data_IF_290385870637
#
_entry.id   IF_290385870637
#
_cell.length_a   1.000
_cell.length_b   1.000
_cell.length_c   1.000
_cell.angle_alpha   90.00
_cell.angle_beta   90.00
_cell.angle_gamma   90.00
#
_symmetry.space_group_name_H-M   'P 1'
#
loop_
_entity.id
_entity.type
_entity.pdbx_description
1 polymer ?
#
# COMPACT_ATOMS: atom_id res chain seq x y z
N UNK A 1 -38.34 37.30 3.16
CA UNK A 1 -39.07 36.11 2.58
C UNK A 1 -37.33 35.37 1.48
N UNK A 2 -36.43 34.81 2.25
CA UNK A 2 -35.60 34.24 2.09
C UNK A 2 -35.34 33.06 2.78
N UNK A 3 -36.26 32.32 2.87
CA UNK A 3 -36.76 30.98 4.02
C UNK A 3 -35.79 30.20 3.45
N UNK A 4 -35.39 30.08 2.11
CA UNK A 4 -34.94 28.90 1.09
C UNK A 4 -33.28 28.68 1.61
N UNK A 5 -32.70 30.15 1.71
CA UNK A 5 -31.22 30.11 1.91
C UNK A 5 -30.72 29.44 3.04
N UNK A 6 -31.73 29.84 3.85
CA UNK A 6 -31.12 29.12 5.26
C UNK A 6 -31.36 28.18 5.80
N UNK A 7 -32.30 27.33 5.03
CA UNK A 7 -33.03 25.72 4.69
C UNK A 7 -31.72 25.00 4.63
N UNK A 8 -30.85 25.48 3.28
CA UNK A 8 -29.85 24.45 2.75
C UNK A 8 -28.65 24.61 3.49
N UNK A 9 -28.51 26.06 4.55
CA UNK A 9 -27.60 25.58 5.32
C UNK A 9 -27.41 25.21 6.42
N UNK A 10 -28.62 25.11 7.15
CA UNK A 10 -29.12 24.64 8.40
C UNK A 10 -29.39 23.01 8.41
N UNK A 11 -29.57 22.56 7.25
CA UNK A 11 -29.57 21.21 6.54
C UNK A 11 -28.54 20.28 6.60
N UNK A 12 -27.23 20.83 6.91
CA UNK A 12 -25.71 20.09 7.22
C UNK A 12 -25.95 20.23 8.58
N UNK A 13 -26.62 19.55 9.53
CA UNK A 13 -27.68 19.88 10.82
C UNK A 13 -26.05 18.23 11.27
N UNK A 14 -24.97 19.04 11.58
CA UNK A 14 -24.20 17.73 12.68
C UNK A 14 -23.91 16.51 12.24
N UNK A 15 -23.12 16.10 11.06
CA UNK A 15 -22.42 14.90 10.49
C UNK A 15 -21.85 14.89 11.46
N UNK A 16 -22.28 13.23 12.03
CA UNK A 16 -21.25 13.49 13.48
C UNK A 16 -19.85 13.39 13.10
N UNK A 17 -19.02 13.72 13.20
CA UNK A 17 -17.31 13.29 13.54
C UNK A 17 -17.34 12.31 14.12
N UNK A 18 -16.66 10.74 13.39
CA UNK A 18 -15.87 9.84 13.86
C UNK A 18 -14.73 9.91 13.84
N UNK A 19 -13.72 9.43 14.66
CA UNK A 19 -12.10 9.29 14.53
C UNK A 19 -12.10 7.85 14.43
N UNK A 20 -11.34 7.42 13.83
CA UNK A 20 -10.79 5.68 13.02
C UNK A 20 -10.04 5.53 14.53
N UNK A 21 -10.34 4.30 15.35
CA UNK A 21 -9.50 4.24 16.54
C UNK A 21 -9.03 2.71 16.39
N UNK A 22 -8.01 2.50 16.03
CA UNK A 22 -7.16 1.46 16.56
C UNK A 22 -6.54 1.03 18.18
N UNK A 23 -7.34 -0.30 18.39
CA UNK A 23 -6.99 -0.73 19.98
C UNK A 23 -5.81 -1.96 20.01
N UNK A 24 -5.20 -2.42 18.99
CA UNK A 24 -4.41 -3.69 19.11
C UNK A 24 -3.31 -2.96 19.43
N UNK A 25 -2.24 -3.97 20.05
CA UNK A 25 -1.22 -3.97 20.52
C UNK A 25 0.07 -4.67 20.40
N UNK A 26 1.30 -4.47 20.13
CA UNK A 26 2.32 -4.92 19.59
C UNK A 26 2.49 -6.25 20.15
N UNK A 27 2.76 -6.38 21.74
CA UNK A 27 2.80 -7.86 22.34
C UNK A 27 1.78 -8.64 22.12
N UNK A 28 0.49 -8.67 22.25
CA UNK A 28 -0.63 -9.34 21.87
C UNK A 28 -0.74 -9.85 20.31
N UNK A 29 0.18 -8.59 19.24
CA UNK A 29 0.00 -9.14 18.00
C UNK A 29 1.38 -9.95 17.66
N UNK A 30 2.68 -9.55 18.56
CA UNK A 30 4.17 -10.39 18.21
C UNK A 30 3.58 -11.96 18.59
N UNK A 31 2.58 -12.61 19.62
CA UNK A 31 2.48 -13.73 20.13
C UNK A 31 1.94 -14.28 18.70
N UNK A 32 0.48 -13.58 18.48
CA UNK A 32 0.27 -14.53 17.07
C UNK A 32 1.10 -14.67 15.75
N UNK A 33 2.05 -13.38 15.40
CA UNK A 33 2.76 -13.42 14.58
C UNK A 33 3.94 -14.28 14.95
N UNK A 34 4.63 -14.76 16.15
CA UNK A 34 5.75 -15.89 16.16
C UNK A 34 5.05 -16.95 15.69
N UNK A 35 4.20 -17.63 16.33
CA UNK A 35 3.41 -18.89 16.18
C UNK A 35 2.55 -19.22 13.78
N UNK A 36 2.54 -17.43 14.00
CA UNK A 36 1.92 -17.93 12.49
C UNK A 36 3.59 -18.00 11.61
N UNK A 37 4.57 -17.59 11.71
CA UNK A 37 5.87 -17.29 11.30
C UNK A 37 6.37 -18.89 11.57
N UNK A 38 6.29 -19.22 12.37
CA UNK A 38 7.16 -21.16 12.83
C UNK A 38 5.70 -21.85 12.28
N UNK A 39 4.78 -22.02 12.28
CA UNK A 39 4.08 -22.96 12.00
C UNK A 39 4.06 -22.59 10.22
N UNK A 40 4.02 -21.37 9.63
CA UNK A 40 4.39 -21.28 8.09
C UNK A 40 5.65 -22.01 7.76
N UNK A 41 6.92 -21.88 8.75
CA UNK A 41 8.07 -22.67 7.99
C UNK A 41 8.01 -23.99 8.15
N UNK A 42 7.52 -24.72 9.40
CA UNK A 42 6.83 -26.21 9.49
C UNK A 42 6.02 -26.31 8.40
N UNK A 43 5.10 -25.77 7.95
CA UNK A 43 4.53 -26.51 6.82
C UNK A 43 5.17 -26.09 5.27
N UNK A 44 6.34 -25.24 5.52
CA UNK A 44 6.74 -25.51 4.17
C UNK A 44 6.22 -24.55 2.97
N UNK A 45 5.48 -23.03 3.87
CA UNK A 45 4.32 -22.14 3.42
C UNK A 45 2.93 -22.36 3.55
N UNK A 46 2.13 -24.16 3.73
CA UNK A 46 0.71 -23.79 3.40
C UNK A 46 0.45 -23.36 4.80
N UNK A 47 0.94 -23.40 5.87
CA UNK A 47 -0.12 -22.40 6.92
C UNK A 47 -0.03 -20.64 7.04
N UNK A 48 1.03 -20.38 5.83
CA UNK A 48 0.82 -18.84 5.57
C UNK A 48 -0.64 -18.15 4.81
N UNK A 49 -1.30 -19.19 4.53
CA UNK A 49 -2.94 -19.23 4.47
C UNK A 49 -3.74 -18.50 5.65
N UNK A 50 -3.63 -19.53 6.50
CA UNK A 50 -4.15 -19.33 7.78
C UNK A 50 -3.47 -18.15 8.70
N UNK A 51 -2.14 -17.67 8.04
CA UNK A 51 -1.65 -16.60 8.72
C UNK A 51 -2.28 -15.40 8.96
N UNK A 52 -2.30 -15.66 6.79
CA UNK A 52 -2.77 -14.02 6.36
C UNK A 52 -4.55 -14.06 7.00
N UNK A 53 -5.40 -14.44 6.97
CA UNK A 53 -6.10 -14.53 7.75
C UNK A 53 -6.25 -14.38 9.30
N UNK A 54 -5.86 -15.00 10.11
CA UNK A 54 -5.69 -14.27 11.51
C UNK A 54 -5.24 -13.28 11.40
N UNK A 55 -3.87 -13.14 11.10
CA UNK A 55 -3.65 -11.25 10.85
C UNK A 55 -4.16 -10.20 10.32
N UNK A 56 -4.79 -10.45 9.35
CA UNK A 56 -6.40 -9.65 8.86
C UNK A 56 -7.51 -9.63 9.74
N UNK A 57 -8.12 -10.58 10.10
CA UNK A 57 -8.89 -10.42 11.72
C UNK A 57 -8.67 -9.63 12.69
N UNK A 58 -7.45 -10.03 13.03
CA UNK A 58 -6.78 -8.93 14.20
C UNK A 58 -6.46 -7.55 14.45
N UNK A 59 -6.18 -6.70 12.66
CA UNK A 59 -6.26 -5.56 12.54
C UNK A 59 -7.55 -4.70 12.20
N UNK A 60 -8.42 -5.96 11.51
CA UNK A 60 -9.68 -5.49 11.06
C UNK A 60 -10.37 -5.29 12.53
N UNK A 61 -10.32 -6.45 13.24
CA UNK A 61 -11.42 -6.53 14.77
C UNK A 61 -10.74 -5.29 15.85
N UNK A 62 -9.36 -5.32 15.66
CA UNK A 62 -9.00 -3.87 16.14
C UNK A 62 -9.19 -2.10 15.24
N UNK A 63 -9.40 -2.48 14.32
CA UNK A 63 -10.05 -1.03 14.01
C UNK A 63 -11.68 -0.70 14.03
N UNK A 64 -11.85 0.44 14.74
CA UNK A 64 -13.16 0.96 14.79
C UNK A 64 -13.56 1.96 14.30
N UNK A 65 -14.60 2.02 13.94
CA UNK A 65 -15.63 3.64 13.26
C UNK A 65 -16.47 3.57 14.50
N UNK A 66 -17.09 4.68 14.97
CA UNK A 66 -18.28 4.96 15.10
C UNK A 66 -18.36 3.97 16.35
N UNK A 67 -17.66 3.15 17.32
CA UNK A 67 -17.41 2.42 18.15
C UNK A 67 -17.61 1.00 17.53
N UNK A 68 -17.61 0.67 16.65
CA UNK A 68 -18.31 -0.93 15.49
C UNK A 68 -16.57 -1.37 14.98
N UNK A 69 -16.25 -2.28 15.33
CA UNK A 69 -14.78 -2.59 14.30
C UNK A 69 -15.21 -3.63 12.81
N UNK A 70 -14.44 -3.27 11.98
CA UNK A 70 -14.37 -4.07 11.01
C UNK A 70 -14.45 -5.21 11.23
N UNK A 71 -14.77 -6.64 9.88
CA UNK A 71 -14.91 -7.94 10.00
C UNK A 71 -14.38 -8.79 9.06
N UNK A 72 -13.12 -9.30 9.03
CA UNK A 72 -12.75 -9.63 7.91
C UNK A 72 -13.37 -11.15 7.65
N UNK A 73 -14.30 -11.62 6.60
CA UNK A 73 -14.94 -12.95 6.70
C UNK A 73 -14.65 -13.98 5.67
N UNK A 74 -13.02 -13.70 5.50
CA UNK A 74 -12.45 -14.86 4.21
C UNK A 74 -11.79 -15.87 5.48
N UNK A 75 -12.06 -17.27 4.76
CA UNK A 75 -11.63 -18.16 5.23
C UNK A 75 -10.11 -18.48 4.50
N UNK A 76 -9.33 -19.39 5.38
CA UNK A 76 -8.16 -19.68 5.16
C UNK A 76 -7.72 -20.35 3.69
N UNK A 77 -9.39 -21.45 3.37
CA UNK A 77 -8.99 -22.43 2.10
C UNK A 77 -9.15 -21.40 1.26
N UNK A 78 -10.09 -20.36 1.16
CA UNK A 78 -10.31 -19.35 -0.39
C UNK A 78 -8.80 -18.74 -0.46
N UNK A 79 -7.78 -18.92 0.09
CA UNK A 79 -6.61 -18.32 0.06
C UNK A 79 -5.13 -19.27 -0.45
N UNK A 80 -5.64 -20.47 0.10
CA UNK A 80 -4.70 -21.84 -0.17
C UNK A 80 -5.02 -22.01 -1.74
N UNK A 81 -6.31 -22.23 -1.95
CA UNK A 81 -6.72 -22.60 -3.10
C UNK A 81 -5.62 -21.54 -4.28
N UNK A 82 -5.64 -20.03 -3.99
CA UNK A 82 -5.69 -19.50 -5.06
C UNK A 82 -3.72 -19.77 -4.56
N UNK A 83 -3.39 -19.56 -3.97
CA UNK A 83 -1.64 -20.24 -3.72
C UNK A 83 -1.28 -21.28 -4.08
N UNK A 84 -2.19 -22.70 -4.76
CA UNK A 84 -1.81 -23.65 -5.19
C UNK A 84 -1.59 -23.85 -6.40
N UNK A 85 -2.76 -22.93 -6.68
CA UNK A 85 -2.87 -22.50 -8.47
C UNK A 85 -1.75 -21.80 -8.79
N UNK A 86 -1.36 -20.87 -8.20
CA UNK A 86 -0.26 -20.04 -8.36
C UNK A 86 1.18 -20.73 -8.33
N UNK A 87 1.40 -21.95 -7.33
CA UNK A 87 2.49 -22.90 -7.61
C UNK A 87 2.55 -23.98 -8.67
N UNK A 88 1.31 -24.20 -9.36
CA UNK A 88 1.02 -25.19 -10.28
C UNK A 88 1.23 -24.63 -11.35
N UNK A 89 1.10 -23.08 -11.51
CA UNK A 89 1.69 -22.39 -12.61
C UNK A 89 3.08 -22.15 -12.78
N UNK A 90 3.01 -21.73 -11.97
CA UNK A 90 5.03 -21.76 -11.63
C UNK A 90 5.86 -23.02 -11.61
N UNK A 91 5.74 -24.02 -11.51
CA UNK A 91 6.24 -25.03 -11.87
C UNK A 91 6.14 -25.36 -12.88
N UNK A 92 5.17 -25.65 -13.56
CA UNK A 92 4.65 -25.64 -15.14
C UNK A 92 5.54 -24.71 -15.95
N UNK A 93 5.58 -23.67 -15.77
CA UNK A 93 6.42 -22.25 -15.89
C UNK A 93 8.06 -22.46 -15.78
N UNK A 94 8.33 -23.08 -14.67
CA UNK A 94 9.98 -23.46 -14.54
C UNK A 94 10.06 -24.87 -15.41
N UNK A 95 9.48 -25.59 -15.52
CA UNK A 95 9.53 -26.81 -15.88
C UNK A 95 9.79 -26.57 -17.53
N UNK A 96 8.95 -25.76 -18.17
CA UNK A 96 8.37 -25.53 -19.88
C UNK A 96 9.95 -24.44 -19.96
N UNK A 97 10.51 -23.73 -19.01
CA UNK A 97 11.41 -22.82 -19.48
C UNK A 97 12.58 -23.56 -19.30
N UNK A 98 12.84 -24.82 -18.58
CA UNK A 98 14.03 -25.66 -18.83
C UNK A 98 14.08 -25.99 -20.15
N UNK A 99 13.47 -26.17 -21.16
CA UNK A 99 13.42 -26.87 -22.25
C UNK A 99 14.01 -25.81 -23.65
N UNK A 100 13.11 -24.41 -22.94
CA UNK A 100 13.38 -23.07 -24.29
C UNK A 100 13.39 -22.09 -23.48
N UNK A 101 14.26 -20.28 -23.43
CA UNK A 101 14.21 -19.62 -22.92
C UNK A 101 12.89 -18.60 -23.83
N UNK A 102 12.68 -19.30 -24.68
CA UNK A 102 10.96 -18.65 -25.65
C UNK A 102 9.72 -18.93 -24.19
N UNK A 103 10.04 -20.27 -23.94
CA UNK A 103 8.63 -20.40 -22.85
C UNK A 103 8.61 -19.51 -21.76
N UNK A 104 9.73 -18.64 -21.09
CA UNK A 104 9.92 -17.89 -20.24
C UNK A 104 8.95 -16.57 -20.70
N UNK A 105 9.22 -16.12 -21.55
CA UNK A 105 9.34 -14.81 -22.36
C UNK A 105 7.66 -15.21 -23.00
N UNK A 106 7.73 -16.45 -23.26
CA UNK A 106 5.95 -16.43 -23.70
C UNK A 106 5.15 -16.30 -22.29
N UNK A 107 5.31 -16.65 -21.04
CA UNK A 107 5.01 -17.04 -19.71
C UNK A 107 4.74 -15.42 -19.21
N UNK A 108 6.05 -14.78 -19.33
CA UNK A 108 5.83 -13.32 -19.05
C UNK A 108 5.07 -12.68 -19.82
N UNK A 109 4.67 -12.55 -20.74
CA UNK A 109 4.07 -11.92 -21.53
C UNK A 109 2.64 -12.34 -21.23
N UNK A 110 2.28 -13.43 -21.03
CA UNK A 110 0.89 -13.87 -20.26
C UNK A 110 0.50 -13.33 -19.19
N UNK A 111 1.46 -13.76 -18.20
CA UNK A 111 1.31 -13.18 -17.11
C UNK A 111 1.20 -11.77 -16.95
N UNK A 112 2.19 -10.90 -17.62
CA UNK A 112 1.51 -9.50 -17.84
C UNK A 112 0.45 -9.10 -18.41
N UNK A 113 -0.22 -9.77 -19.16
CA UNK A 113 -1.70 -9.12 -19.69
C UNK A 113 -2.73 -10.05 -18.84
N UNK A 114 -2.48 -11.12 -17.66
CA UNK A 114 -3.32 -11.39 -16.69
C UNK A 114 -3.03 -10.86 -15.51
N UNK A 115 -2.17 -9.91 -15.43
CA UNK A 115 -1.66 -9.06 -14.26
C UNK A 115 -3.10 -8.29 -13.39
N UNK A 116 -3.31 -7.31 -14.61
CA UNK A 116 -4.82 -6.70 -14.80
C UNK A 116 -5.68 -7.58 -14.45
N UNK A 117 -6.04 -8.45 -14.51
CA UNK A 117 -6.95 -9.34 -14.10
C UNK A 117 -7.14 -10.15 -12.51
N UNK A 118 -5.80 -10.14 -12.08
CA UNK A 118 -5.63 -10.92 -10.99
C UNK A 118 -5.52 -9.78 -9.82
N UNK A 119 -5.11 -8.51 -10.20
CA UNK A 119 -5.49 -7.58 -9.50
C UNK A 119 -7.06 -7.00 -9.43
N UNK A 120 -7.60 -6.95 -10.20
CA UNK A 120 -9.36 -6.93 -10.04
C UNK A 120 -9.82 -7.99 -8.73
N UNK A 121 -9.21 -9.21 -9.74
CA UNK A 121 -9.64 -10.40 -8.29
C UNK A 121 -9.53 -10.41 -7.13
N UNK A 122 -8.34 -10.26 -7.17
CA UNK A 122 -7.68 -9.30 -5.53
C UNK A 122 -8.50 -8.34 -4.82
N UNK A 123 -9.15 -7.47 -5.45
CA UNK A 123 -9.40 -6.17 -5.14
C UNK A 123 -10.93 -6.86 -4.62
N UNK A 124 -11.76 -7.19 -5.72
CA UNK A 124 -12.88 -7.98 -5.57
C UNK A 124 -12.84 -9.19 -4.46
N UNK A 125 -12.28 -9.80 -4.66
CA UNK A 125 -12.37 -10.89 -2.92
C UNK A 125 -11.88 -10.06 -1.90
N UNK A 126 -10.67 -9.40 -1.37
CA UNK A 126 -10.85 -8.43 -0.46
C UNK A 126 -11.69 -7.77 0.26
N UNK A 127 -12.04 -6.64 -1.11
CA UNK A 127 -13.76 -6.05 -0.31
C UNK A 127 -15.02 -6.71 -0.03
N UNK A 128 -15.27 -7.63 -0.91
CA UNK A 128 -16.28 -8.96 -0.31
C UNK A 128 -15.86 -9.33 0.95
N UNK A 129 -14.67 -9.57 1.39
CA UNK A 129 -14.46 -10.49 2.66
C UNK A 129 -14.68 -9.09 3.45
N UNK A 130 -14.08 -8.16 3.47
CA UNK A 130 -14.58 -6.57 4.65
C UNK A 130 -16.19 -6.53 4.71
N UNK A 131 -16.25 -6.68 6.09
CA UNK A 131 -17.98 -5.94 6.36
C UNK A 131 -17.32 -4.92 7.37
N UNK A 132 -18.57 -3.84 7.63
CA UNK A 132 -18.72 -2.90 8.63
C UNK A 132 -20.08 -3.03 8.76
N UNK A 133 -20.32 -2.91 10.28
CA UNK A 133 -21.87 -3.22 10.12
C UNK A 133 -22.35 -3.82 9.80
N UNK A 134 -21.91 -5.42 9.67
CA UNK A 134 -22.65 -6.59 8.91
C UNK A 134 -23.02 -6.28 7.43
N UNK A 135 -22.49 -4.44 7.46
CA UNK A 135 -22.91 -4.35 5.48
C UNK A 135 -20.99 -4.74 4.95
N UNK A 136 -21.21 -5.33 3.92
CA UNK A 136 -19.98 -5.99 2.51
C UNK A 136 -19.60 -5.24 2.16
N UNK A 137 -18.28 -4.81 2.10
CA UNK A 137 -17.88 -3.89 0.76
C UNK A 137 -17.67 -4.81 -0.12
N UNK A 138 -18.19 -4.09 -1.69
CA UNK A 138 -17.84 -4.42 -3.06
C UNK A 138 -16.64 -3.72 -4.18
N UNK A 139 -16.60 -4.26 -5.04
CA UNK A 139 -15.73 -3.64 -5.58
C UNK A 139 -16.12 -3.86 -7.30
N UNK A 140 -16.29 -2.90 -8.33
CA UNK A 140 -17.41 -2.88 -9.49
C UNK A 140 -16.11 -2.70 -10.85
N UNK A 141 -14.68 -2.81 -10.32
CA UNK A 141 -13.62 -2.81 -11.58
C UNK A 141 -13.86 -3.50 -12.38
N UNK A 142 -13.42 -3.13 -13.85
CA UNK A 142 -13.74 -4.17 -15.08
C UNK A 142 -12.10 -4.53 -16.01
N UNK A 143 -11.95 -5.59 -16.04
CA UNK A 143 -10.35 -5.92 -16.29
C UNK A 143 -10.02 -4.99 -17.82
N UNK A 144 -10.64 -4.01 -18.46
CA UNK A 144 -10.41 -3.58 -19.52
C UNK A 144 -9.56 -2.36 -18.90
N UNK A 145 -10.17 -1.29 -17.86
CA UNK A 145 -10.35 -0.25 -16.59
C UNK A 145 -8.82 -0.66 -16.20
N UNK A 146 -8.67 -1.95 -15.69
CA UNK A 146 -7.52 -2.34 -14.88
C UNK A 146 -6.28 -2.38 -15.74
N UNK A 147 -6.60 -2.92 -17.16
CA UNK A 147 -5.08 -3.01 -18.26
C UNK A 147 -4.82 -1.54 -18.60
N UNK A 148 -5.88 -0.94 -18.62
CA UNK A 148 -5.23 0.92 -19.30
C UNK A 148 -4.28 1.61 -17.74
N UNK A 149 -5.37 0.94 -16.69
CA UNK A 149 -4.69 1.82 -15.42
C UNK A 149 -3.12 1.99 -15.16
N UNK A 150 -3.28 -0.07 -14.94
CA UNK A 150 -2.24 -0.28 -14.00
C UNK A 150 -0.96 -0.90 -15.28
N UNK A 151 -1.41 -0.77 -15.98
CA UNK A 151 -0.05 -1.46 -17.61
C UNK A 151 0.23 -0.15 -18.62
N UNK A 152 -0.77 0.22 -19.46
CA UNK A 152 -0.70 0.78 -20.68
C UNK A 152 -0.14 2.18 -19.84
N UNK A 153 -1.04 2.95 -18.86
CA UNK A 153 -0.73 4.45 -18.27
C UNK A 153 0.54 4.39 -18.14
N UNK A 154 1.51 3.42 -16.94
CA UNK A 154 2.40 3.36 -16.21
C UNK A 154 3.59 3.25 -17.58
N UNK A 155 3.31 2.30 -18.84
CA UNK A 155 4.31 2.55 -19.56
C UNK A 155 4.12 3.13 -20.72
N UNK A 156 3.22 4.01 -20.93
CA UNK A 156 3.45 5.55 -21.55
C UNK A 156 3.57 6.46 -21.06
N UNK A 157 3.91 6.51 -19.86
CA UNK A 157 4.99 7.76 -19.01
C UNK A 157 6.50 7.47 -19.57
N UNK A 158 6.71 6.28 -19.78
CA UNK A 158 7.69 6.17 -19.87
C UNK A 158 8.77 7.18 -21.23
N UNK A 159 7.86 7.74 -21.54
CA UNK A 159 7.89 8.84 -23.27
C UNK A 159 7.58 10.46 -22.47
N UNK A 160 7.63 10.43 -21.45
CA UNK A 160 7.30 11.73 -20.54
C UNK A 160 8.54 11.55 -19.33
N UNK A 161 9.55 10.87 -19.74
CA UNK A 161 10.71 10.09 -18.37
C UNK A 161 10.12 10.23 -17.37
N UNK A 162 8.64 9.66 -17.13
CA UNK A 162 8.00 9.59 -16.02
C UNK A 162 7.33 10.87 -15.58
N UNK A 163 7.61 11.58 -16.05
CA UNK A 163 6.93 13.19 -15.60
C UNK A 163 5.50 12.91 -15.22
N UNK A 164 4.67 12.29 -16.37
CA UNK A 164 3.28 12.18 -16.13
C UNK A 164 2.88 11.15 -14.95
N UNK A 165 3.79 10.64 -14.00
CA UNK A 165 3.46 9.48 -13.58
C UNK A 165 2.35 9.65 -12.55
N UNK A 166 2.36 10.89 -11.75
CA UNK A 166 1.51 11.42 -10.73
C UNK A 166 0.06 11.62 -11.18
N UNK A 167 -0.11 11.79 -12.80
CA UNK A 167 -1.02 11.55 -13.36
C UNK A 167 -1.89 10.71 -13.62
N UNK A 168 -0.74 9.43 -13.74
CA UNK A 168 -1.31 8.05 -13.79
C UNK A 168 -2.14 7.35 -12.24
N UNK A 169 -0.82 7.91 -11.90
CA UNK A 169 -1.22 7.45 -9.98
C UNK A 169 -2.95 7.83 -9.55
N UNK A 170 -3.18 9.39 -9.67
CA UNK A 170 -4.21 9.77 -9.55
C UNK A 170 -5.40 8.73 -9.97
N UNK A 171 -5.27 8.57 -11.80
CA UNK A 171 -6.51 7.67 -12.87
C UNK A 171 -6.37 6.62 -12.16
N UNK A 172 -5.09 5.63 -11.40
CA UNK A 172 -5.02 4.52 -10.92
C UNK A 172 -5.98 4.53 -9.44
N UNK A 173 -5.90 5.68 -8.68
CA UNK A 173 -6.25 5.83 -7.62
C UNK A 173 -7.63 6.26 -7.69
N UNK A 174 -7.96 7.24 -8.48
CA UNK A 174 -10.04 6.70 -9.22
C UNK A 174 -10.49 6.27 -9.42
N UNK A 175 -9.96 5.33 -10.40
CA UNK A 175 -10.32 3.68 -10.60
C UNK A 175 -10.63 2.60 -9.20
N UNK A 176 -9.44 2.44 -9.07
CA UNK A 176 -10.01 1.82 -7.41
C UNK A 176 -10.67 2.29 -6.56
N UNK A 177 -10.86 3.77 -6.24
CA UNK A 177 -11.97 4.44 -5.18
C UNK A 177 -13.22 4.02 -5.71
N UNK A 178 -13.02 4.68 -7.12
CA UNK A 178 -14.62 5.07 -7.71
C UNK A 178 -15.39 3.78 -7.88
N UNK A 179 -14.78 2.53 -7.86
CA UNK A 179 -15.64 1.51 -8.12
C UNK A 179 -15.68 0.46 -7.18
N UNK A 180 -14.91 1.17 -5.54
CA UNK A 180 -15.34 0.91 -4.42
C UNK A 180 -17.20 0.74 -3.73
N UNK A 181 -18.02 0.41 -3.75
CA UNK A 181 -19.11 0.28 -2.94
C UNK A 181 -19.47 -0.22 -1.44
N UNK A 182 -20.20 0.50 -0.70
CA UNK A 182 -20.79 -0.04 0.32
C UNK A 182 -21.99 0.06 0.67
N UNK A 183 -23.20 -0.51 1.08
CA UNK A 183 -24.53 -0.56 1.51
C UNK A 183 -25.11 -0.41 0.51
N UNK A 184 -24.75 -0.53 -1.10
CA UNK A 184 -25.62 -0.33 -1.86
C UNK A 184 -25.47 0.97 -3.10
N UNK A 185 -24.65 1.34 -2.40
CA UNK A 185 -23.39 3.31 -3.13
C UNK A 185 -22.22 2.92 -3.44
N UNK A 186 -21.83 3.35 -4.04
CA UNK A 186 -20.42 3.67 -4.58
C UNK A 186 -19.90 4.94 -4.10
N UNK A 187 -18.91 4.92 -3.92
CA UNK A 187 -17.93 6.13 -3.59
C UNK A 187 -17.65 7.39 -4.73
N UNK A 188 -18.06 8.57 -4.90
CA UNK A 188 -17.60 9.84 -5.33
C UNK A 188 -16.09 9.86 -4.93
N UNK A 189 -15.50 10.44 -5.79
CA UNK A 189 -14.08 10.52 -5.44
C UNK A 189 -13.29 11.85 -7.02
N UNK A 190 -13.37 13.04 -5.84
CA UNK A 190 -13.15 14.23 -6.67
C UNK A 190 -11.53 14.71 -6.80
N UNK A 191 -10.81 13.90 -6.82
CA UNK A 191 -9.57 14.35 -6.92
C UNK A 191 -8.53 14.87 -8.22
N UNK A 192 -7.95 15.92 -7.39
CA UNK A 192 -7.40 16.76 -8.12
C UNK A 192 -6.11 16.88 -8.32
N UNK A 193 -5.56 16.83 -9.81
CA UNK A 193 -4.14 16.60 -10.22
C UNK A 193 -2.84 17.43 -9.75
N UNK A 194 -3.79 18.82 -9.39
CA UNK A 194 -2.39 19.65 -8.65
C UNK A 194 -1.96 19.03 -7.13
N UNK A 195 -2.99 18.12 -6.51
CA UNK A 195 -2.21 17.70 -5.73
C UNK A 195 -0.70 17.07 -5.58
N UNK A 196 -1.57 16.01 -6.47
CA UNK A 196 -0.21 14.66 -7.13
C UNK A 196 0.97 15.47 -7.51
N UNK A 197 1.05 16.61 -8.50
CA UNK A 197 2.15 17.12 -8.91
C UNK A 197 2.63 17.54 -7.50
N UNK A 198 1.89 18.41 -6.71
CA UNK A 198 3.00 18.96 -5.61
C UNK A 198 3.60 17.77 -4.63
N UNK A 199 2.84 16.58 -4.42
CA UNK A 199 3.01 15.51 -3.71
C UNK A 199 4.84 15.01 -4.50
N UNK A 200 4.26 15.27 -5.81
CA UNK A 200 5.81 14.79 -6.94
C UNK A 200 7.21 15.56 -6.78
N UNK A 201 6.83 16.73 -6.72
CA UNK A 201 7.69 17.87 -6.53
C UNK A 201 7.98 17.85 -5.32
N UNK A 202 7.67 18.24 -4.34
CA UNK A 202 7.91 18.23 -2.76
C UNK A 202 8.98 16.58 -2.70
N UNK A 203 8.28 15.94 -3.30
CA UNK A 203 9.07 14.38 -2.79
C UNK A 203 10.63 14.34 -3.61
N UNK A 204 10.51 14.50 -4.88
CA UNK A 204 12.01 15.02 -5.83
C UNK A 204 12.99 15.83 -5.30
N UNK A 205 12.16 16.74 -4.46
CA UNK A 205 13.01 18.13 -3.58
C UNK A 205 13.67 17.31 -2.55
N UNK A 206 12.93 16.38 -1.95
CA UNK A 206 13.74 15.92 -0.94
C UNK A 206 14.23 14.82 -1.52
N UNK A 207 14.15 13.58 -2.33
CA UNK A 207 15.04 12.75 -2.69
C UNK A 207 16.41 13.46 -3.35
N UNK A 208 16.30 14.49 -3.92
CA UNK A 208 17.76 15.19 -4.64
C UNK A 208 18.94 15.93 -3.40
N UNK A 209 17.48 16.62 -2.49
CA UNK A 209 18.37 17.03 -1.10
C UNK A 209 19.08 16.00 -0.06
N UNK A 210 18.63 14.91 -0.39
CA UNK A 210 19.13 13.77 0.77
C UNK A 210 19.98 12.73 -0.25
N UNK A 211 20.09 13.18 -1.26
CA UNK A 211 20.74 11.82 -2.59
C UNK A 211 22.37 12.79 -2.25
N UNK A 212 22.19 14.64 -2.60
CA UNK A 212 23.02 15.04 -2.68
C UNK A 212 23.92 15.25 -1.23
N UNK A 213 23.30 14.76 -0.07
CA UNK A 213 24.04 14.55 0.92
C UNK A 213 24.76 12.83 1.32
N UNK A 214 24.03 12.47 1.50
CA UNK A 214 24.71 11.01 0.97
C UNK A 214 25.72 10.61 0.18
N UNK A 215 25.47 11.19 -1.08
CA UNK A 215 26.53 11.00 -1.98
C UNK A 215 27.98 11.86 -1.99
N UNK A 216 27.69 13.15 -0.91
CA UNK A 216 28.58 13.33 -0.20
C UNK A 216 29.59 13.02 0.82
N UNK A 217 29.01 12.31 1.65
CA UNK A 217 29.09 11.98 2.51
C UNK A 217 29.66 10.09 2.49
N UNK A 218 29.42 9.75 1.37
CA UNK A 218 29.74 8.75 0.60
C UNK A 218 31.34 8.61 -0.07
N UNK A 219 31.19 9.94 -0.73
CA UNK A 219 32.54 9.94 -1.58
C UNK A 219 33.25 10.77 -0.42
N UNK A 220 33.32 11.66 1.04
CA UNK A 220 34.01 11.54 1.95
C UNK A 220 34.84 10.20 1.99
N UNK A 221 33.81 9.60 3.22
CA UNK A 221 34.24 8.29 3.54
C UNK A 221 35.04 7.25 3.06
N UNK A 222 34.57 7.26 1.52
CA UNK A 222 35.61 6.73 0.39
C UNK A 222 37.27 7.19 -0.33
N UNK A 223 37.08 8.39 -0.31
CA UNK A 223 38.29 9.08 -0.35
C UNK A 223 39.29 9.04 0.97
N UNK A 224 38.73 9.00 2.41
CA UNK A 224 39.05 9.04 3.82
C UNK A 224 40.20 7.26 3.58
N UNK A 225 39.75 6.20 2.54
CA UNK A 225 40.38 4.97 3.21
C UNK A 225 41.76 5.05 2.80
N UNK A 226 42.59 4.54 3.29
CA UNK A 226 44.06 4.06 2.70
C UNK A 226 44.06 3.40 1.02
N UNK A 227 43.38 2.56 1.25
CA UNK A 227 43.34 1.41 -0.01
C UNK A 227 41.71 1.98 -0.87
N UNK A 228 42.16 2.79 -2.07
CA UNK A 228 41.61 2.69 -3.33
C UNK A 228 40.85 2.22 -3.67
N UNK A 229 40.90 0.91 -3.26
CA UNK A 229 39.63 -0.21 -3.76
C UNK A 229 38.29 -0.41 -2.66
N UNK A 230 38.96 -0.14 -1.12
CA UNK A 230 38.26 -0.37 -0.06
C UNK A 230 37.60 0.92 -0.18
N UNK A 231 38.38 2.08 -0.36
CA UNK A 231 37.29 3.43 -0.34
C UNK A 231 35.82 3.65 -1.49
N UNK A 232 36.32 3.04 -2.08
CA UNK A 232 35.64 2.51 -3.94
C UNK A 232 34.05 1.99 -3.25
N UNK A 233 34.63 1.06 -2.59
CA UNK A 233 33.81 -0.52 -2.17
C UNK A 233 32.89 -0.05 -1.35
N UNK A 234 33.51 0.73 0.09
CA UNK A 234 32.48 1.64 0.98
C UNK A 234 31.89 2.78 0.32
N UNK A 235 32.02 3.36 -0.34
CA UNK A 235 31.26 4.61 -1.36
C UNK A 235 29.74 3.63 -1.70
N UNK A 236 30.46 2.96 -2.39
CA UNK A 236 29.52 2.01 -3.07
C UNK A 236 28.19 1.60 -2.19
N UNK A 237 28.49 1.08 -1.45
CA UNK A 237 27.85 0.24 -0.33
C UNK A 237 26.46 1.41 0.22
N UNK A 238 27.46 2.46 0.83
CA UNK A 238 27.02 3.51 1.78
C UNK A 238 25.78 4.22 0.61
N UNK A 239 26.39 4.65 -0.76
CA UNK A 239 25.02 4.64 -1.95
C UNK A 239 24.01 3.74 -2.21
N UNK A 240 24.16 2.88 -1.66
CA UNK A 240 23.17 1.56 -2.13
C UNK A 240 22.10 1.53 -0.96
N UNK A 241 22.67 1.62 0.52
CA UNK A 241 21.73 1.82 1.79
C UNK A 241 21.45 3.15 1.75
N UNK A 242 21.74 4.28 1.14
CA UNK A 242 21.22 5.61 0.84
C UNK A 242 20.01 5.52 -0.13
N UNK A 243 20.35 5.11 -1.34
CA UNK A 243 19.42 4.62 -2.13
C UNK A 243 17.70 4.21 -1.45
N UNK A 244 18.14 2.93 -0.73
CA UNK A 244 17.09 2.35 -0.08
C UNK A 244 16.65 3.21 0.97
N UNK A 245 17.01 4.06 2.30
CA UNK A 245 16.61 5.06 2.49
C UNK A 245 15.62 6.45 2.12
N UNK A 246 16.91 6.62 1.30
CA UNK A 246 15.95 7.92 0.32
C UNK A 246 14.74 7.47 -0.44
N UNK A 247 14.31 6.29 -1.08
CA UNK A 247 13.01 5.77 -1.50
C UNK A 247 12.45 5.28 -0.56
N UNK A 248 12.31 4.66 0.60
CA UNK A 248 11.51 4.60 1.61
C UNK A 248 11.12 6.19 2.40
N UNK A 249 12.16 7.00 2.47
CA UNK A 249 11.48 8.63 3.36
C UNK A 249 10.87 9.01 2.21
N UNK A 250 11.00 9.39 1.03
CA UNK A 250 10.40 10.24 -0.30
C UNK A 250 9.02 9.27 -0.37
N UNK A 251 9.06 7.53 -0.16
CA UNK A 251 8.24 6.98 -0.54
C UNK A 251 6.47 7.25 0.73
N UNK A 252 7.77 7.51 2.10
CA UNK A 252 6.45 8.28 3.31
C UNK A 252 5.75 9.75 2.92
N UNK A 253 6.60 10.25 2.43
CA UNK A 253 6.33 11.73 2.16
C UNK A 253 5.25 11.18 1.39
N UNK A 254 5.36 11.09 0.35
CA UNK A 254 4.11 10.77 -1.12
C UNK A 254 2.94 10.23 -0.49
N UNK A 255 2.88 8.97 0.01
CA UNK A 255 1.79 8.10 0.69
C UNK A 255 1.37 9.08 1.58
N UNK A 256 1.53 10.19 2.66
CA UNK A 256 1.24 10.52 3.68
C UNK A 256 0.65 11.80 2.95
N UNK A 257 0.77 12.75 1.79
CA UNK A 257 0.01 13.74 0.96
C UNK A 257 -0.98 12.98 0.25
N UNK A 258 -0.82 11.93 -0.82
CA UNK A 258 -1.90 11.31 -1.29
C UNK A 258 -2.82 10.50 -0.31
N UNK A 259 -2.62 10.43 1.04
CA UNK A 259 -3.48 9.47 1.17
C UNK A 259 -4.52 10.86 2.01
N UNK A 260 -3.77 12.00 2.69
CA UNK A 260 -4.51 12.95 2.85
C UNK A 260 -5.60 13.82 2.13
N UNK A 261 -5.03 14.08 0.39
CA UNK A 261 -5.74 14.19 -0.36
C UNK A 261 -7.21 13.58 -1.00
N UNK A 262 -6.62 12.04 -1.19
CA UNK A 262 -7.47 11.09 -1.44
C UNK A 262 -9.06 11.02 -0.70
N UNK A 263 -8.48 10.89 0.66
CA UNK A 263 -9.24 10.70 2.13
C UNK A 263 -10.24 12.07 1.86
N UNK A 264 -10.13 13.04 1.78
CA UNK A 264 -10.39 14.34 1.82
C UNK A 264 -11.36 15.03 0.85
N UNK A 265 -10.87 13.77 -0.36
CA UNK A 265 -11.60 14.05 -1.44
C UNK A 265 -12.76 12.92 -2.02
N UNK A 266 -12.54 12.08 -1.18
CA UNK A 266 -13.45 10.73 -1.07
C UNK A 266 -15.18 11.18 -0.34
N UNK A 267 -16.04 10.63 -0.87
CA UNK A 267 -16.95 11.30 -0.25
C UNK A 267 -18.37 9.35 -0.28
N UNK A 268 -19.08 8.65 0.47
CA UNK A 268 -19.99 8.17 0.23
C UNK A 268 -21.34 9.14 0.19
N UNK A 269 -21.94 9.06 -0.87
CA UNK A 269 -23.45 9.59 -1.04
C UNK A 269 -24.38 9.56 0.35
N UNK A 270 -24.75 11.15 1.18
CA UNK A 270 -25.70 10.63 2.06
C UNK A 270 -25.40 10.00 3.33
N UNK A 271 -24.17 9.49 3.53
CA UNK A 271 -23.39 8.22 4.76
C UNK A 271 -22.41 9.01 5.16
N UNK A 272 -21.52 9.17 4.52
CA UNK A 272 -20.50 10.01 5.31
C UNK A 272 -19.15 10.24 4.23
N UNK A 273 -18.36 11.56 4.73
CA UNK A 273 -17.36 12.04 4.01
C UNK A 273 -16.40 11.23 4.16
N UNK A 274 -14.72 10.94 3.76
CA UNK A 274 -13.55 10.39 4.70
C UNK A 274 -13.11 11.60 4.57
N UNK A 275 -11.81 11.90 5.90
CA UNK A 275 -10.92 12.90 6.07
C UNK A 275 -10.08 11.91 7.01
N UNK A 276 -8.58 12.58 6.37
CA UNK A 276 -7.14 11.95 6.73
C UNK A 276 -6.25 13.26 6.54
N UNK A 277 -5.86 13.36 8.00
CA UNK A 277 -5.11 14.67 8.53
C UNK A 277 -3.49 14.18 8.79
N UNK A 278 -3.14 13.39 8.38
CA UNK A 278 -1.37 12.90 8.82
C UNK A 278 -0.57 14.15 8.10
N UNK A 279 0.21 14.14 9.04
CA UNK A 279 1.15 14.62 8.70
C UNK A 279 2.20 13.83 8.27
N UNK A 280 3.29 14.32 6.71
CA UNK A 280 4.56 13.61 6.32
C UNK A 280 5.79 13.51 6.99
N UNK A 281 5.84 14.80 8.20
CA UNK A 281 6.60 14.36 9.35
C UNK A 281 6.57 13.38 10.13
N UNK A 282 5.52 13.04 10.98
CA UNK A 282 4.95 11.50 11.72
C UNK A 282 5.32 10.53 10.59
N UNK A 283 4.55 10.16 9.67
CA UNK A 283 4.60 9.41 8.67
C UNK A 283 6.17 9.03 8.72
N UNK A 284 7.43 9.96 8.45
CA UNK A 284 8.44 9.90 8.14
C UNK A 284 9.24 9.37 9.53
N UNK A 285 9.24 10.00 10.54
CA UNK A 285 9.66 9.55 11.70
C UNK A 285 9.19 8.19 12.09
N UNK A 286 7.91 7.63 11.99
CA UNK A 286 7.54 6.38 12.31
C UNK A 286 7.93 5.51 11.52
N UNK A 287 8.33 5.70 10.04
CA UNK A 287 9.02 4.70 9.31
C UNK A 287 10.46 4.81 9.00
N UNK A 288 11.37 5.66 9.53
CA UNK A 288 12.30 5.60 10.29
C UNK A 288 12.94 5.06 11.36
N UNK A 289 12.40 5.40 12.49
CA UNK A 289 12.21 4.54 13.76
C UNK A 289 12.14 2.44 13.72
N UNK A 290 10.21 2.49 12.97
CA UNK A 290 10.63 1.41 12.79
C UNK A 290 11.67 0.26 11.94
N UNK A 291 12.00 1.23 10.97
CA UNK A 291 12.97 0.55 9.99
C UNK A 291 14.64 0.21 11.21
N UNK A 292 14.48 1.00 11.76
CA UNK A 292 15.91 0.88 13.05
C UNK A 292 15.28 -0.35 13.62
N UNK A 293 14.57 -0.11 14.31
CA UNK A 293 13.94 -1.41 15.27
C UNK A 293 13.95 -2.21 14.13
N UNK A 294 13.14 -3.13 13.44
CA UNK A 294 13.67 -3.84 12.30
C UNK A 294 14.76 -4.93 12.13
N UNK A 295 15.80 -3.54 11.66
CA UNK A 295 17.39 -3.65 11.44
C UNK A 295 17.84 -4.52 13.03
N UNK A 296 17.88 -3.55 13.94
CA UNK A 296 18.28 -3.44 15.20
C UNK A 296 17.79 -5.54 16.26
N UNK A 297 16.67 -5.66 15.64
CA UNK A 297 16.22 -6.52 15.90
C UNK A 297 16.00 -7.97 14.84
N UNK A 298 16.55 -7.98 13.90
CA UNK A 298 16.80 -8.81 13.21
C UNK A 298 15.59 -9.40 12.57
N UNK A 299 14.28 -8.46 12.64
CA UNK A 299 13.05 -8.46 12.25
C UNK A 299 12.00 -8.87 13.29
N UNK A 300 12.14 -9.29 14.58
CA UNK A 300 12.02 -9.28 15.69
C UNK A 300 10.74 -8.43 15.85
N UNK A 301 10.91 -7.32 15.55
CA UNK A 301 10.26 -5.83 16.35
C UNK A 301 9.34 -5.73 15.36
N UNK A 302 9.06 -6.86 14.01
CA UNK A 302 8.52 -6.34 12.88
C UNK A 302 6.74 -6.10 13.58
N UNK A 303 6.21 -6.97 14.40
CA UNK A 303 4.66 -6.84 15.09
C UNK A 303 4.02 -5.77 15.19
N UNK A 304 5.34 -5.05 16.33
CA UNK A 304 5.24 -3.48 17.00
C UNK A 304 5.33 -2.53 16.01
N UNK A 305 6.06 -2.55 15.16
CA UNK A 305 5.71 -1.86 13.68
C UNK A 305 4.70 -1.47 12.59
N UNK A 306 4.11 -3.04 12.71
CA UNK A 306 3.12 -3.06 11.95
C UNK A 306 2.24 -2.47 13.14
N UNK A 307 1.49 -2.59 14.18
CA UNK A 307 1.04 -1.91 14.91
C UNK A 307 1.05 -0.83 14.86
N UNK A 308 2.03 0.26 15.13
CA UNK A 308 2.70 1.66 15.17
C UNK A 308 1.82 2.03 13.83
N UNK A 309 2.26 1.78 12.83
CA UNK A 309 1.34 1.97 11.54
C UNK A 309 0.15 2.06 11.15
N UNK A 310 -0.43 1.40 11.93
CA UNK A 310 -2.27 0.95 12.06
C UNK A 310 -2.72 1.75 12.77
N UNK A 311 -1.82 3.14 13.59
CA UNK A 311 -2.25 3.40 14.41
C UNK A 311 -2.24 4.49 14.12
N UNK A 312 -2.06 5.01 13.23
CA UNK A 312 -1.72 6.41 12.29
C UNK A 312 -2.77 6.62 11.29
#
# INVERSE_FOLDING_TARGET
MDIHDSAASAEVAAARRSTVQFSGRGAEFFGIWIVNVLLTIITLGIYSAWAKVRTTQYFYGHTKVDGHSFRYLATPIQILKGRIVAVIIFALISVLSAFSPLFALMAALVFLIALPWLLVQGLKFNLRMTSYRNVRFGFHGTYGDAFIYYLLLPFLCIFTLYLAMPWALKKLDHFVFSNISFGGKTFEVNTESSNYFKAFFIALSVAIGLAVLCGAAAAIAGFSMPEPEAGFSLALLLLYVAYFGIFMLVGAVYHAMIRNHLFNSTLLPETAGLHSNLEPVDLVWVTVTNMLLVLCTLGLAYPWTKVRMAAL
#
